data_IF_456760605709
#
_entry.id   IF_456760605709
#
_cell.length_a   1.000
_cell.length_b   1.000
_cell.length_c   1.000
_cell.angle_alpha   90.00
_cell.angle_beta   90.00
_cell.angle_gamma   90.00
#
_symmetry.space_group_name_H-M   'P 1'
#
loop_
_entity.id
_entity.type
_entity.pdbx_description
1 polymer ?
#
# COMPACT_ATOMS: atom_id res chain seq x y z
N UNK A 1 -4.87 -8.44 3.84
CA UNK A 1 -3.85 -7.17 4.20
C UNK A 1 -3.01 -6.35 3.02
N UNK A 2 -3.40 -5.43 2.73
CA UNK A 2 -2.28 -4.84 1.55
C UNK A 2 -1.55 -3.93 2.53
N UNK A 3 -0.95 -3.71 3.12
CA UNK A 3 0.16 -3.31 4.03
C UNK A 3 1.30 -2.82 3.59
N UNK A 4 1.08 -2.12 2.03
CA UNK A 4 2.20 -1.36 1.13
C UNK A 4 2.63 0.39 2.09
N UNK A 5 1.78 1.08 2.48
CA UNK A 5 1.60 1.98 3.05
C UNK A 5 2.77 2.15 4.79
N UNK A 6 2.10 0.96 5.31
CA UNK A 6 2.18 1.13 6.67
C UNK A 6 4.12 0.63 6.57
N UNK A 7 4.06 -0.48 5.64
CA UNK A 7 5.24 -1.21 5.31
C UNK A 7 5.79 -2.03 6.80
N UNK A 8 6.22 -2.91 6.81
CA UNK A 8 7.19 -3.63 8.06
C UNK A 8 7.36 -3.08 9.03
N UNK A 9 8.12 -2.07 8.78
CA UNK A 9 8.26 -1.06 9.61
C UNK A 9 7.30 -0.77 10.88
N UNK A 10 6.12 -0.32 9.79
CA UNK A 10 5.38 1.09 10.93
C UNK A 10 4.27 -0.33 11.42
N UNK A 11 3.63 -1.47 10.81
CA UNK A 11 2.26 -2.37 10.85
C UNK A 11 3.30 -3.86 10.29
N UNK A 12 3.10 -4.99 11.40
CA UNK A 12 3.16 -6.23 11.09
C UNK A 12 2.17 -7.13 11.14
N UNK A 13 0.97 -6.91 10.17
CA UNK A 13 -0.37 -7.93 10.14
C UNK A 13 -0.34 -9.25 10.72
N UNK A 14 0.29 -9.72 10.99
CA UNK A 14 0.23 -11.48 11.25
C UNK A 14 0.43 -11.34 12.72
N UNK A 15 0.69 -10.40 13.55
CA UNK A 15 0.50 -10.01 14.92
C UNK A 15 -0.68 -9.98 15.10
N UNK A 16 -1.34 -9.17 14.20
CA UNK A 16 -2.81 -9.03 14.50
C UNK A 16 -4.15 -9.90 13.71
N UNK A 17 -3.47 -11.22 13.30
CA UNK A 17 -4.50 -12.33 12.67
C UNK A 17 -4.37 -12.39 11.52
N UNK A 18 -3.50 -11.83 10.45
CA UNK A 18 -3.63 -11.37 9.04
C UNK A 18 -3.17 -12.89 8.38
N UNK A 19 -3.77 -13.40 7.62
CA UNK A 19 -3.30 -14.57 7.00
C UNK A 19 -2.28 -14.22 5.94
N UNK A 20 -2.68 -13.66 4.90
CA UNK A 20 -2.16 -13.45 3.55
C UNK A 20 -1.70 -11.50 3.69
N UNK A 21 -0.90 -11.24 3.68
CA UNK A 21 -0.03 -9.78 3.53
C UNK A 21 0.39 -9.59 1.79
N UNK A 22 0.18 -8.24 1.44
CA UNK A 22 0.58 -8.13 0.25
C UNK A 22 1.34 -6.82 0.24
N UNK A 23 2.30 -6.43 -0.54
CA UNK A 23 3.18 -5.00 -0.63
C UNK A 23 2.86 -4.58 -2.22
N UNK A 24 2.77 -3.81 -2.80
CA UNK A 24 3.42 -3.03 -3.71
C UNK A 24 4.82 -2.88 -3.45
N UNK A 25 6.22 -3.21 -3.42
CA UNK A 25 7.02 -2.87 -3.50
C UNK A 25 7.66 -1.53 -3.98
N UNK A 26 7.00 -1.61 -5.29
CA UNK A 26 7.27 -0.01 -6.05
C UNK A 26 6.91 1.32 -4.96
N UNK A 27 6.79 0.85 -4.30
CA UNK A 27 6.63 2.31 -3.17
C UNK A 27 7.39 2.34 -2.02
N UNK A 28 7.40 2.47 -0.94
CA UNK A 28 8.39 2.54 0.13
C UNK A 28 9.32 1.79 0.57
N UNK A 29 8.79 0.25 -0.02
CA UNK A 29 10.02 -0.56 -0.12
C UNK A 29 11.06 -0.21 -0.90
N UNK A 30 10.59 -0.09 -2.10
CA UNK A 30 11.55 0.76 -3.15
C UNK A 30 12.33 1.79 -2.89
N UNK A 31 11.05 2.51 -2.62
CA UNK A 31 11.71 4.08 -2.05
C UNK A 31 11.97 5.53 -2.74
N UNK A 32 11.99 4.84 -4.25
CA UNK A 32 13.23 5.59 -5.59
C UNK A 32 12.43 5.92 -6.41
N UNK A 33 11.61 4.81 -6.57
CA UNK A 33 10.64 5.19 -7.93
C UNK A 33 11.44 5.14 -9.38
N UNK A 34 12.59 3.65 -8.59
CA UNK A 34 12.79 3.00 -9.37
C UNK A 34 12.47 1.76 -10.27
N UNK A 35 11.67 0.86 -9.64
CA UNK A 35 11.12 -0.14 -9.83
C UNK A 35 9.95 -0.55 -9.68
N UNK A 36 9.27 -1.15 -10.56
CA UNK A 36 7.67 -2.08 -10.17
C UNK A 36 7.70 -2.69 -9.81
N UNK A 37 7.17 -3.56 -8.60
CA UNK A 37 6.86 -4.82 -8.54
C UNK A 37 6.29 -5.12 -7.42
N UNK A 38 5.87 -6.57 -7.05
CA UNK A 38 4.71 -6.95 -5.28
C UNK A 38 5.44 -7.69 -5.15
N UNK A 39 4.82 -7.74 -3.10
CA UNK A 39 5.36 -9.01 -2.40
C UNK A 39 4.37 -9.92 -1.95
N UNK A 40 3.55 -11.20 -2.29
CA UNK A 40 2.90 -11.75 -1.11
C UNK A 40 3.45 -12.65 -0.13
N UNK A 41 3.01 -12.50 1.38
CA UNK A 41 3.89 -13.10 2.19
C UNK A 41 2.32 -13.78 2.71
N UNK A 42 2.67 -15.55 2.93
CA UNK A 42 2.04 -16.05 4.04
C UNK A 42 2.47 -16.11 5.11
N UNK A 43 1.07 -16.03 6.17
CA UNK A 43 1.39 -16.47 7.52
C UNK A 43 1.85 -18.26 7.48
N UNK A 44 1.40 -18.82 6.48
CA UNK A 44 1.61 -20.28 6.70
C UNK A 44 0.94 -21.52 7.43
N UNK A 45 -0.63 -20.20 8.63
CA UNK A 45 -1.01 -20.74 9.80
C UNK A 45 -2.29 -21.37 9.29
N UNK A 46 -2.97 -20.58 7.97
CA UNK A 46 -4.20 -21.34 7.76
C UNK A 46 -4.86 -22.23 7.39
N UNK A 47 -5.73 -22.60 7.27
CA UNK A 47 -6.09 -24.50 7.27
C UNK A 47 -7.17 -24.10 6.41
N UNK A 48 -6.46 -24.17 4.74
CA UNK A 48 -7.48 -24.07 3.84
C UNK A 48 -8.23 -25.43 3.43
N UNK A 49 -7.79 -26.58 3.98
CA UNK A 49 -8.42 -27.68 4.35
C UNK A 49 -9.80 -27.81 5.30
N UNK A 50 -9.92 -26.91 6.02
CA UNK A 50 -11.33 -26.57 6.88
C UNK A 50 -12.48 -26.01 5.97
N UNK A 51 -12.40 -25.57 4.47
CA UNK A 51 -13.08 -24.56 3.86
C UNK A 51 -13.00 -25.23 2.29
N UNK A 52 -13.06 -26.15 1.88
CA UNK A 52 -12.52 -26.86 0.46
C UNK A 52 -13.01 -26.27 -0.50
N UNK A 53 -14.34 -26.06 -0.30
CA UNK A 53 -15.35 -25.82 -1.33
C UNK A 53 -14.91 -24.16 -2.17
N UNK A 54 -14.23 -23.18 -0.64
CA UNK A 54 -14.30 -22.01 -0.80
C UNK A 54 -12.87 -22.16 -1.75
N UNK A 55 -11.79 -22.95 -1.74
CA UNK A 55 -10.69 -23.06 -1.77
C UNK A 55 -10.01 -24.37 -2.63
N UNK A 56 -10.96 -24.70 -3.82
CA UNK A 56 -11.15 -25.77 -4.51
C UNK A 56 -9.56 -25.71 -5.10
N UNK A 57 -8.92 -24.85 -5.68
CA UNK A 57 -7.53 -24.71 -6.44
C UNK A 57 -6.51 -24.84 -5.48
N UNK A 58 -6.67 -25.20 -4.31
CA UNK A 58 -5.51 -25.78 -3.32
C UNK A 58 -6.39 -27.29 -2.33
N UNK A 59 -6.96 -27.24 -2.71
CA UNK A 59 -7.82 -28.43 -1.80
C UNK A 59 -7.96 -30.02 -3.14
N UNK A 60 -8.42 -29.37 -3.81
CA UNK A 60 -8.62 -30.59 -5.60
C UNK A 60 -7.46 -31.05 -6.36
N UNK A 61 -7.19 -31.68 -6.87
CA UNK A 61 -5.96 -32.05 -8.02
C UNK A 61 -6.40 -30.99 -8.81
N UNK A 62 -4.64 -30.49 -9.71
CA UNK A 62 -4.62 -29.42 -10.28
C UNK A 62 -4.13 -29.70 -11.88
N UNK A 63 -5.01 -29.75 -12.64
CA UNK A 63 -4.79 -30.51 -13.80
C UNK A 63 -3.50 -29.98 -14.47
N UNK A 64 -3.05 -28.70 -14.64
CA UNK A 64 -2.07 -27.88 -14.68
C UNK A 64 -0.53 -27.91 -14.26
N UNK A 65 -0.92 -28.74 -13.26
CA UNK A 65 0.33 -28.68 -12.47
C UNK A 65 0.04 -30.87 -12.04
N UNK A 66 0.44 -31.19 -13.00
CA UNK A 66 -0.12 -33.00 -12.96
C UNK A 66 -0.48 -33.66 -12.03
N UNK A 67 -2.44 -33.32 -12.19
CA UNK A 67 -3.38 -33.44 -10.77
C UNK A 67 -2.33 -33.57 -9.27
N UNK A 68 -1.85 -32.59 -8.76
CA UNK A 68 -1.12 -32.08 -7.49
C UNK A 68 -2.05 -31.70 -6.75
N UNK A 69 -2.97 -31.99 -5.55
CA UNK A 69 -3.15 -31.40 -4.39
C UNK A 69 -2.30 -30.43 -3.63
N UNK A 70 -2.41 -29.08 -3.78
CA UNK A 70 -1.36 -28.15 -3.17
C UNK A 70 -1.14 -28.46 -1.62
N UNK A 71 -2.30 -28.36 -1.23
CA UNK A 71 -2.66 -28.21 0.51
C UNK A 71 -2.01 -30.02 0.88
N UNK A 72 -2.40 -30.91 0.06
CA UNK A 72 -2.00 -32.36 0.41
C UNK A 72 -0.41 -32.65 0.07
N UNK A 73 0.76 -31.92 -1.08
CA UNK A 73 1.73 -32.14 -1.34
C UNK A 73 2.53 -31.44 -0.27
N UNK A 74 2.07 -29.87 -0.20
CA UNK A 74 3.31 -28.76 0.37
C UNK A 74 2.75 -28.88 1.45
N UNK A 75 1.64 -28.87 2.23
CA UNK A 75 1.23 -28.97 3.48
C UNK A 75 0.38 -27.22 3.30
N UNK A 76 -0.16 -26.75 4.52
CA UNK A 76 -0.83 -26.03 4.93
C UNK A 76 0.07 -24.02 4.57
N UNK A 77 1.14 -24.67 5.48
CA UNK A 77 2.24 -23.74 4.96
C UNK A 77 2.65 -23.21 3.86
N UNK A 78 2.86 -24.10 2.68
CA UNK A 78 3.43 -24.10 1.25
C UNK A 78 2.38 -23.91 0.41
N UNK A 79 1.00 -24.48 0.54
CA UNK A 79 0.00 -24.54 -0.51
C UNK A 79 -0.26 -23.48 -1.14
N UNK A 80 -0.36 -22.32 -0.94
CA UNK A 80 -1.15 -21.26 -1.27
C UNK A 80 0.70 -20.08 -2.12
N UNK A 81 1.69 -20.04 -1.80
CA UNK A 81 3.01 -19.72 -2.35
C UNK A 81 2.77 -20.55 -3.39
N UNK A 82 2.92 -21.96 -2.95
CA UNK A 82 3.86 -22.74 -4.26
C UNK A 82 2.56 -22.42 -5.72
N UNK A 83 1.19 -22.65 -5.50
CA UNK A 83 0.36 -22.44 -6.16
C UNK A 83 0.70 -20.84 -7.31
N UNK A 84 0.91 -19.91 -6.32
CA UNK A 84 1.29 -18.77 -6.64
C UNK A 84 2.47 -18.44 -7.73
N UNK A 85 3.44 -19.21 -7.39
CA UNK A 85 4.75 -19.69 -7.97
C UNK A 85 4.41 -19.98 -9.24
N UNK A 86 4.47 -22.09 -8.95
CA UNK A 86 4.15 -22.92 -9.34
C UNK A 86 3.55 -23.11 -11.00
N UNK A 87 2.04 -22.04 -10.61
CA UNK A 87 1.19 -21.88 -11.35
C UNK A 87 1.04 -20.58 -11.93
N UNK A 88 0.48 -19.33 -10.96
CA UNK A 88 0.03 -18.47 -11.50
C UNK A 88 1.38 -17.23 -12.05
N UNK A 89 2.29 -17.21 -11.47
CA UNK A 89 3.51 -16.64 -12.04
C UNK A 89 3.88 -17.11 -13.08
N UNK A 90 4.19 -18.52 -13.17
CA UNK A 90 4.31 -19.08 -14.12
C UNK A 90 4.07 -18.64 -15.73
N UNK A 91 2.14 -19.02 -15.19
CA UNK A 91 1.35 -18.87 -16.46
C UNK A 91 1.22 -17.35 -16.95
N UNK A 92 1.33 -16.65 -16.36
CA UNK A 92 1.20 -15.11 -16.64
C UNK A 92 2.16 -14.49 -16.61
N UNK A 93 3.53 -14.96 -16.38
CA UNK A 93 5.15 -14.33 -16.24
C UNK A 93 5.12 -13.25 -15.32
N UNK A 94 4.51 -13.52 -14.18
CA UNK A 94 4.46 -12.03 -13.14
C UNK A 94 5.26 -11.86 -12.31
N UNK A 95 6.60 -11.76 -13.02
CA UNK A 95 7.95 -12.25 -12.33
C UNK A 95 9.03 -10.66 -12.38
N UNK A 96 9.57 -10.47 -11.22
CA UNK A 96 10.64 -9.23 -10.92
C UNK A 96 11.53 -9.74 -11.85
N UNK A 97 12.44 -8.94 -12.52
CA UNK A 97 13.76 -9.11 -13.23
C UNK A 97 14.87 -8.59 -11.52
N UNK A 98 16.01 -9.59 -12.00
CA UNK A 98 16.96 -9.70 -11.06
C UNK A 98 17.38 -7.98 -10.82
N UNK A 99 17.43 -7.74 -11.81
CA UNK A 99 18.15 -5.84 -11.43
C UNK A 99 16.96 -5.53 -10.39
N UNK A 100 15.59 -5.16 -10.88
CA UNK A 100 14.59 -4.39 -10.10
C UNK A 100 14.29 -5.28 -8.53
N UNK A 101 14.68 -6.97 -8.54
CA UNK A 101 15.05 -7.08 -7.02
C UNK A 101 16.39 -6.86 -6.61
N UNK A 102 17.63 -6.23 -7.21
CA UNK A 102 18.47 -5.70 -6.77
C UNK A 102 17.94 -4.62 -5.89
N UNK A 103 17.60 -3.73 -6.93
CA UNK A 103 16.79 -2.20 -6.24
C UNK A 103 16.08 -2.40 -5.33
N UNK A 104 15.59 -3.33 -4.87
CA UNK A 104 14.48 -3.23 -4.02
C UNK A 104 14.94 -3.45 -2.85
N UNK A 105 16.20 -4.54 -2.95
CA UNK A 105 16.84 -4.92 -1.38
C UNK A 105 17.88 -3.77 -1.09
N UNK A 106 18.34 -2.78 -2.08
CA UNK A 106 18.96 -1.45 -1.70
C UNK A 106 17.88 -0.14 -1.09
N UNK A 107 16.67 -0.57 -1.28
CA UNK A 107 15.40 0.54 -0.92
C UNK A 107 15.37 -0.42 0.56
N UNK A 108 15.21 -1.57 0.96
CA UNK A 108 14.54 -2.49 2.15
C UNK A 108 16.03 -2.24 3.20
N UNK A 109 17.14 -1.63 3.20
CA UNK A 109 18.20 -1.38 3.78
C UNK A 109 17.74 -0.38 4.63
N UNK A 110 17.14 1.20 3.72
CA UNK A 110 16.79 2.31 4.12
C UNK A 110 15.80 2.33 4.99
N UNK A 111 14.69 1.31 4.61
CA UNK A 111 13.01 1.50 5.24
C UNK A 111 13.00 1.79 6.17
N UNK A 112 13.61 1.45 7.13
CA UNK A 112 13.09 2.06 8.52
C UNK A 112 13.57 3.53 8.70
N UNK A 113 14.60 3.98 8.27
CA UNK A 113 15.37 5.14 8.77
C UNK A 113 13.74 6.26 7.70
N UNK A 114 13.82 5.87 6.74
CA UNK A 114 13.00 6.42 5.69
C UNK A 114 11.66 6.13 6.40
N UNK A 115 10.86 5.39 6.71
CA UNK A 115 9.62 5.51 6.99
C UNK A 115 9.63 6.11 8.38
N UNK A 116 10.47 6.44 9.50
CA UNK A 116 10.46 7.19 10.19
C UNK A 116 10.38 8.61 9.79
N UNK A 117 11.23 8.88 9.23
CA UNK A 117 11.32 10.70 8.79
C UNK A 117 9.70 10.88 8.02
N UNK A 118 9.36 9.79 7.21
CA UNK A 118 8.40 10.26 6.45
C UNK A 118 7.07 10.16 7.62
N UNK A 119 6.99 9.29 8.57
CA UNK A 119 5.89 9.44 9.35
C UNK A 119 5.62 11.09 10.10
N UNK A 120 7.29 11.55 10.35
CA UNK A 120 7.76 12.87 11.21
C UNK A 120 7.22 13.70 10.24
N UNK A 121 7.12 13.62 9.28
CA UNK A 121 7.11 14.98 8.44
C UNK A 121 5.65 15.07 7.82
N UNK A 122 5.13 14.01 7.48
CA UNK A 122 3.78 13.81 7.42
C UNK A 122 2.76 14.64 8.25
N UNK A 123 3.60 13.96 9.94
CA UNK A 123 2.72 14.90 10.83
C UNK A 123 2.74 16.23 11.43
N UNK A 124 3.98 16.44 10.67
CA UNK A 124 4.39 17.81 10.83
C UNK A 124 3.32 18.70 10.07
N UNK A 125 3.27 18.46 8.53
CA UNK A 125 2.89 19.08 7.89
C UNK A 125 1.24 19.09 7.47
N UNK A 126 0.43 18.01 8.32
CA UNK A 126 -0.78 17.70 8.70
C UNK A 126 -1.33 18.29 9.62
N UNK A 127 -0.28 18.75 10.73
CA UNK A 127 -0.91 19.57 11.48
C UNK A 127 -1.12 21.26 11.45
N UNK A 128 0.50 21.87 10.70
CA UNK A 128 0.27 22.93 9.63
C UNK A 128 -0.63 22.96 9.17
N UNK A 129 -1.43 22.39 8.03
CA UNK A 129 -2.52 22.13 7.47
C UNK A 129 -3.67 22.21 7.90
N UNK A 130 -3.73 21.39 9.42
CA UNK A 130 -5.34 22.06 10.13
C UNK A 130 -5.45 22.80 10.49
N UNK A 131 -4.29 24.20 10.71
CA UNK A 131 -4.36 25.29 11.40
C UNK A 131 -3.99 26.29 10.66
N UNK A 132 -4.07 25.85 9.05
CA UNK A 132 -4.26 26.76 7.91
C UNK A 132 -5.62 27.79 7.10
N UNK A 133 -5.68 29.02 7.45
CA UNK A 133 -6.98 29.52 7.03
C UNK A 133 -7.69 29.53 5.69
N UNK A 134 -6.81 28.81 4.79
CA UNK A 134 -7.16 27.95 3.48
C UNK A 134 -7.31 26.66 2.97
N UNK A 135 -7.06 25.69 4.56
CA UNK A 135 -7.50 24.22 4.10
C UNK A 135 -8.92 24.18 4.60
N UNK A 136 -9.73 23.68 4.19
CA UNK A 136 -11.01 23.52 4.69
C UNK A 136 -11.22 21.95 5.91
N UNK A 137 -10.08 21.19 5.20
CA UNK A 137 -10.37 20.15 5.77
C UNK A 137 -9.18 19.01 5.76
N UNK A 138 -8.34 18.45 6.84
CA UNK A 138 -7.45 17.32 6.63
C UNK A 138 -7.85 15.84 6.86
N UNK A 139 -7.37 15.27 5.93
CA UNK A 139 -7.97 13.71 6.46
C UNK A 139 -5.87 12.67 6.54
N UNK A 140 -5.69 12.89 7.62
CA UNK A 140 -4.69 11.74 8.30
C UNK A 140 -4.75 10.99 9.51
N UNK A 141 -4.10 10.01 9.41
CA UNK A 141 -4.86 9.26 10.82
C UNK A 141 -3.67 9.26 12.11
N UNK A 142 -3.07 9.88 11.55
CA UNK A 142 -1.92 10.55 12.33
C UNK A 142 -2.19 11.31 13.90
N UNK A 143 -3.84 12.59 12.99
CA UNK A 143 -4.44 13.74 13.80
C UNK A 143 -5.30 13.21 14.80
N UNK A 144 -5.08 13.94 16.37
CA UNK A 144 -6.14 13.73 16.98
C UNK A 144 -7.13 14.14 16.38
N UNK A 145 -8.56 13.54 17.02
CA UNK A 145 -9.70 13.72 16.15
C UNK A 145 -10.26 13.34 14.81
N UNK A 146 -8.93 12.26 14.18
CA UNK A 146 -9.21 11.83 12.76
C UNK A 146 -10.60 10.63 13.34
N UNK A 147 -11.15 10.11 13.00
CA UNK A 147 -11.95 8.65 12.70
C UNK A 147 -10.95 7.40 13.44
N UNK A 148 -9.80 7.27 12.67
CA UNK A 148 -9.34 6.15 12.66
C UNK A 148 -7.74 6.50 13.53
N UNK A 149 -7.79 7.54 14.01
CA UNK A 149 -6.69 8.00 15.10
C UNK A 149 -6.09 7.06 16.01
N UNK A 150 -7.62 6.34 17.10
CA UNK A 150 -7.20 5.23 17.87
C UNK A 150 -6.66 3.94 17.02
N UNK A 151 -7.27 3.29 16.13
CA UNK A 151 -6.87 2.34 15.43
C UNK A 151 -5.87 2.16 14.86
N UNK A 152 -5.12 3.32 14.17
CA UNK A 152 -3.89 3.64 13.49
C UNK A 152 -2.35 3.78 14.67
N UNK A 153 -3.15 4.26 15.72
CA UNK A 153 -2.17 4.17 16.93
C UNK A 153 -2.14 2.94 17.38
N UNK A 154 -2.70 2.11 17.46
CA UNK A 154 -3.02 1.00 17.88
C UNK A 154 -2.57 -0.20 17.02
N UNK A 155 -2.16 -0.15 15.81
CA UNK A 155 -1.69 -1.17 14.48
C UNK A 155 -0.23 -0.86 13.99
N UNK A 156 -0.67 0.42 14.16
CA UNK A 156 0.59 1.48 13.85
C UNK A 156 1.83 2.49 14.81
N UNK A 157 1.87 2.00 15.84
CA UNK A 157 2.76 2.74 16.85
C UNK A 157 3.90 3.60 16.76
N UNK A 158 4.54 3.08 15.24
CA UNK A 158 5.37 3.55 14.99
C UNK A 158 5.09 4.80 13.89
N UNK A 159 4.31 4.97 13.60
CA UNK A 159 3.63 5.80 12.50
C UNK A 159 2.87 5.56 11.67
N UNK A 160 2.04 6.73 10.97
CA UNK A 160 1.17 6.33 9.83
C UNK A 160 1.58 6.23 8.49
N UNK A 161 2.23 6.36 7.87
CA UNK A 161 2.62 6.38 7.10
C UNK A 161 2.78 8.05 6.23
N UNK A 162 3.56 8.39 5.21
CA UNK A 162 3.55 10.07 4.92
C UNK A 162 2.86 10.36 3.87
N UNK A 163 1.56 10.02 4.13
CA UNK A 163 0.35 10.15 2.47
C UNK A 163 -0.74 11.06 3.67
N UNK A 164 -0.86 12.53 3.05
CA UNK A 164 -2.22 13.65 3.45
C UNK A 164 -2.85 13.32 2.27
N UNK A 165 -4.04 13.53 2.41
CA UNK A 165 -5.12 14.32 1.75
C UNK A 165 -6.07 15.31 3.08
N UNK A 166 -5.99 16.72 2.12
CA UNK A 166 -6.57 17.66 1.91
C UNK A 166 -7.59 18.18 1.26
N UNK A 167 -8.25 19.11 1.67
CA UNK A 167 -9.16 19.77 0.78
C UNK A 167 -9.01 21.59 0.72
N UNK A 168 -8.84 22.64 -0.25
CA UNK A 168 -8.73 23.89 0.15
C UNK A 168 -10.19 24.62 -0.09
N UNK A 169 -10.44 25.41 0.77
CA UNK A 169 -11.18 26.77 0.83
C UNK A 169 -11.54 26.97 -0.99
N UNK A 170 -12.66 27.11 -1.45
CA UNK A 170 -12.45 27.21 -3.11
C UNK A 170 -12.46 26.24 -4.10
N UNK A 171 -12.10 24.78 -3.50
CA UNK A 171 -12.67 23.40 -3.81
C UNK A 171 -11.60 23.58 -5.14
N UNK A 172 -12.50 22.59 -6.65
CA UNK A 172 -11.26 22.55 -7.49
C UNK A 172 -10.23 23.53 -7.98
N UNK A 173 -10.59 24.71 -7.95
CA UNK A 173 -10.07 26.07 -8.85
C UNK A 173 -8.90 26.22 -7.95
N UNK A 174 -8.92 26.30 -6.10
CA UNK A 174 -8.37 27.02 -6.04
C UNK A 174 -7.08 25.30 -5.94
N UNK A 175 -7.04 24.26 -5.34
CA UNK A 175 -6.54 23.35 -5.99
C UNK A 175 -6.03 22.81 -7.10
N UNK A 176 -6.83 23.75 -8.18
CA UNK A 176 -5.61 23.70 -9.11
C UNK A 176 -4.70 24.75 -9.39
N UNK A 177 -5.09 26.23 -8.94
CA UNK A 177 -4.37 27.17 -8.47
C UNK A 177 -3.33 26.76 -7.71
N UNK A 178 -3.18 26.00 -6.28
CA UNK A 178 -2.48 25.67 -5.11
C UNK A 178 -1.41 24.70 -6.23
N UNK A 179 -1.68 23.79 -7.29
CA UNK A 179 -0.65 22.87 -7.73
C UNK A 179 0.25 23.21 -8.75
N UNK A 180 -0.42 24.54 -9.54
CA UNK A 180 0.53 25.04 -10.46
C UNK A 180 1.47 26.41 -9.73
N UNK A 181 1.49 26.46 -8.25
CA UNK A 181 2.62 27.01 -7.66
C UNK A 181 3.48 26.33 -6.48
N UNK A 182 3.53 24.88 -6.82
CA UNK A 182 4.28 24.32 -5.76
C UNK A 182 5.77 24.54 -6.48
N UNK A 183 6.10 24.41 -5.41
CA UNK A 183 8.01 24.54 -6.02
C UNK A 183 8.61 23.29 -5.28
N UNK A 184 8.51 23.00 -4.24
CA UNK A 184 9.36 21.61 -3.37
C UNK A 184 8.82 20.45 -4.56
N UNK A 185 7.56 20.21 -4.17
CA UNK A 185 6.44 19.24 -4.68
C UNK A 185 6.04 19.32 -6.07
N UNK A 186 6.84 18.14 -6.15
CA UNK A 186 6.33 17.13 -7.60
C UNK A 186 5.01 17.17 -7.95
N UNK A 187 4.37 17.62 -9.40
CA UNK A 187 2.86 16.94 -9.56
C UNK A 187 3.53 15.50 -9.91
N UNK A 188 3.07 14.64 -10.01
CA UNK A 188 2.94 13.15 -10.35
C UNK A 188 2.23 12.64 -9.35
N UNK A 189 1.46 11.54 -10.63
CA UNK A 189 0.98 10.12 -9.88
C UNK A 189 1.22 8.95 -8.70
N UNK A 190 2.78 9.03 -9.27
CA UNK A 190 3.30 7.95 -7.86
C UNK A 190 3.69 8.64 -6.87
N UNK A 191 3.38 7.82 -5.35
CA UNK A 191 3.50 7.82 -4.00
C UNK A 191 4.35 7.40 -3.34
N UNK A 192 5.08 7.71 -2.00
CA UNK A 192 5.54 6.88 -1.49
C UNK A 192 7.42 6.57 -1.78
N UNK A 193 7.69 7.25 -2.39
CA UNK A 193 9.61 7.24 -2.53
C UNK A 193 10.04 8.56 -1.78
N UNK A 194 10.89 9.09 -1.90
CA UNK A 194 11.94 9.80 -1.46
C UNK A 194 11.61 11.44 -1.91
N UNK A 195 10.69 11.35 -2.65
CA UNK A 195 10.70 12.68 -2.76
C UNK A 195 8.67 13.13 -2.36
N UNK A 196 8.88 14.32 -1.99
CA UNK A 196 7.92 14.74 -2.07
C UNK A 196 7.26 15.38 -3.26
N UNK A 197 5.91 14.52 -3.36
CA UNK A 197 5.18 14.93 -4.75
C UNK A 197 3.40 15.33 -4.09
N UNK A 198 2.86 15.42 -5.29
CA UNK A 198 1.25 15.87 -4.43
C UNK A 198 0.90 15.85 -6.06
N UNK A 199 -0.82 15.71 -5.75
CA UNK A 199 -2.05 15.09 -7.01
C UNK A 199 -2.90 15.52 -6.22
N UNK A 200 -3.96 15.77 -7.45
CA UNK A 200 -5.26 16.29 -7.58
C UNK A 200 -6.20 15.06 -8.33
N UNK A 201 -6.79 14.77 -7.54
CA UNK A 201 -6.99 13.00 -7.95
C UNK A 201 -8.26 13.66 -9.10
N UNK A 202 -9.19 14.38 -8.60
CA UNK A 202 -10.30 14.80 -9.30
C UNK A 202 -10.16 15.46 -10.96
N UNK A 203 -8.88 15.72 -11.07
CA UNK A 203 -7.90 16.50 -12.49
C UNK A 203 -7.42 15.45 -13.17
N UNK A 204 -6.79 14.14 -12.22
CA UNK A 204 -5.57 13.45 -12.79
C UNK A 204 -6.14 11.76 -13.03
N UNK A 205 -6.00 11.08 -11.46
CA UNK A 205 -6.09 9.86 -11.62
C UNK A 205 -7.77 9.12 -11.71
N UNK A 206 -8.86 10.41 -11.49
CA UNK A 206 -10.00 10.21 -10.77
C UNK A 206 -10.97 11.07 -12.30
N UNK A 207 -10.07 11.49 -13.32
CA UNK A 207 -11.08 12.55 -13.72
C UNK A 207 -12.40 12.08 -14.92
N UNK A 208 -12.24 10.65 -14.90
CA UNK A 208 -13.49 10.11 -15.36
C UNK A 208 -14.37 9.58 -14.79
N UNK A 209 -14.31 10.19 -13.43
CA UNK A 209 -15.92 10.46 -12.60
C UNK A 209 -16.40 11.21 -12.68
N UNK A 210 -17.42 11.40 -12.52
CA UNK A 210 -18.58 12.75 -12.45
C UNK A 210 -18.75 13.20 -11.04
N UNK A 211 -19.37 14.13 -10.93
CA UNK A 211 -19.34 15.23 -9.49
C UNK A 211 -20.07 14.17 -8.37
N UNK A 212 -20.91 13.34 -8.47
CA UNK A 212 -21.64 12.70 -7.26
C UNK A 212 -20.41 11.26 -7.08
N UNK A 213 -19.45 11.01 -8.22
CA UNK A 213 -18.70 9.33 -7.74
C UNK A 213 -17.75 10.19 -6.97
N UNK A 214 -17.36 11.52 -7.41
CA UNK A 214 -15.85 11.91 -7.19
C UNK A 214 -16.51 12.25 -5.61
N UNK A 215 -17.23 12.98 -5.09
CA UNK A 215 -17.90 13.33 -3.12
C UNK A 215 -17.87 11.67 -3.29
N UNK A 216 -18.76 10.44 -3.24
CA UNK A 216 -18.33 9.74 -2.72
C UNK A 216 -17.23 8.60 -2.33
N UNK A 217 -16.57 9.21 -3.62
CA UNK A 217 -14.81 8.78 -3.20
C UNK A 217 -14.03 9.17 -2.27
N UNK A 218 -14.98 10.73 -1.57
CA UNK A 218 -14.06 11.83 -0.62
C UNK A 218 -13.10 12.24 -1.34
#
# INVERSE_FOLDING_TARGET
VDNTFATPANCRPFEWGADIVTHSTTKYMDGHASALGGAIVDSGKFDWTAYPDKFPGLCTPDDSYHGVTYTQRFGLGGAFITKCTAQLMRDFGCVQSPQSAFLLNLGLESLPFRMKQHCANAQAVAEYLQGHEKVKWVKFAGLKGDKYYDLAHKYMPNGTCGVISFGLYGGRKAAETFMKHLKLGAIETHVADSHTCCLHPASTTHRQMNAEELLAAG
#
